data_IF_039077372801
#
_entry.id   IF_039077372801
#
_cell.length_a   1.000
_cell.length_b   1.000
_cell.length_c   1.000
_cell.angle_alpha   90.00
_cell.angle_beta   90.00
_cell.angle_gamma   90.00
#
_symmetry.space_group_name_H-M   'P 1'
#
loop_
_entity.id
_entity.type
_entity.pdbx_description
1 polymer ?
#
# COMPACT_ATOMS: atom_id res chain seq x y z
N UNK A 1 19.01 -2.39 -9.89
CA UNK A 1 18.54 -3.45 -9.53
C UNK A 1 17.12 -3.24 -8.47
N UNK A 2 16.88 -2.45 -8.07
CA UNK A 2 15.18 -1.95 -8.01
C UNK A 2 13.94 -2.25 -8.90
N UNK A 3 14.23 -1.42 -9.74
CA UNK A 3 13.27 -1.21 -11.03
C UNK A 3 12.47 -2.46 -11.33
N UNK A 4 13.99 -3.53 -11.74
CA UNK A 4 13.25 -5.27 -12.22
C UNK A 4 12.51 -5.71 -11.03
N UNK A 5 12.52 -5.51 -9.71
CA UNK A 5 11.96 -6.34 -8.71
C UNK A 5 10.42 -5.36 -9.06
N UNK A 6 10.60 -4.47 -8.74
CA UNK A 6 9.26 -3.98 -8.85
C UNK A 6 8.31 -4.22 -9.62
N UNK A 7 8.64 -3.96 -11.66
CA UNK A 7 8.46 -4.53 -12.37
C UNK A 7 7.48 -6.01 -12.47
N UNK A 8 8.39 -7.01 -11.74
CA UNK A 8 7.72 -7.98 -11.15
C UNK A 8 6.83 -8.31 -10.62
N UNK A 9 6.70 -7.54 -9.45
CA UNK A 9 5.80 -7.73 -8.63
C UNK A 9 4.31 -6.91 -9.32
N UNK A 10 4.49 -6.08 -10.16
CA UNK A 10 3.26 -5.24 -10.96
C UNK A 10 2.56 -6.40 -11.86
N UNK A 11 3.57 -6.81 -12.62
CA UNK A 11 3.08 -8.02 -13.72
C UNK A 11 2.29 -9.33 -13.06
N UNK A 12 2.96 -9.65 -11.51
CA UNK A 12 2.54 -11.07 -10.85
C UNK A 12 0.99 -10.50 -10.17
N UNK A 13 0.68 -9.47 -10.04
CA UNK A 13 -0.50 -8.61 -9.21
C UNK A 13 -1.33 -8.41 -9.93
N UNK A 14 -1.50 -7.58 -11.57
CA UNK A 14 -1.87 -7.08 -12.51
C UNK A 14 -3.02 -8.18 -12.83
N UNK A 15 -3.22 -9.39 -12.69
CA UNK A 15 -4.22 -10.64 -13.27
C UNK A 15 -5.31 -10.88 -12.05
N UNK A 16 -4.71 -10.83 -10.53
CA UNK A 16 -5.10 -11.12 -9.83
C UNK A 16 -5.38 -9.94 -8.45
N UNK A 17 -5.20 -8.75 -8.53
CA UNK A 17 -4.85 -8.04 -7.45
C UNK A 17 -6.12 -6.96 -7.92
N UNK A 18 -7.54 -6.72 -6.99
CA UNK A 18 -9.12 -6.13 -6.94
C UNK A 18 -8.73 -4.68 -6.92
N UNK A 19 -7.88 -4.21 -5.91
CA UNK A 19 -7.55 -3.02 -5.93
C UNK A 19 -6.49 -2.28 -6.90
N UNK A 20 -6.32 -1.17 -6.67
CA UNK A 20 -5.46 -0.28 -7.62
C UNK A 20 -4.01 -0.60 -7.44
N UNK A 21 -3.34 -0.73 -8.76
CA UNK A 21 -1.87 -0.69 -8.89
C UNK A 21 -1.37 0.80 -9.93
N UNK A 22 -0.52 1.19 -8.99
CA UNK A 22 -0.42 2.87 -9.36
C UNK A 22 1.06 2.73 -9.58
N UNK A 23 1.38 3.50 -10.81
CA UNK A 23 2.80 3.10 -11.07
C UNK A 23 3.13 4.80 -11.62
N UNK A 24 4.16 5.17 -11.91
CA UNK A 24 4.67 6.71 -11.91
C UNK A 24 4.32 6.98 -13.60
N UNK A 25 3.74 6.35 -14.34
CA UNK A 25 3.05 6.72 -15.48
C UNK A 25 1.33 6.79 -15.29
N UNK A 26 1.36 6.58 -14.62
CA UNK A 26 -0.58 7.24 -14.07
C UNK A 26 -0.49 8.41 -13.77
N UNK A 27 -1.13 9.03 -14.37
CA UNK A 27 -2.05 10.40 -13.91
C UNK A 27 -1.85 10.64 -12.32
N UNK A 28 -3.05 9.46 -12.01
CA UNK A 28 -2.94 9.98 -10.39
C UNK A 28 -2.62 9.60 -9.36
N UNK A 29 -0.69 9.06 -9.63
CA UNK A 29 0.09 8.60 -8.86
C UNK A 29 0.55 9.52 -8.06
N UNK A 30 1.14 10.82 -8.74
CA UNK A 30 1.42 11.99 -7.89
C UNK A 30 0.54 12.24 -6.45
N UNK A 31 -0.91 12.27 -6.91
CA UNK A 31 -1.46 12.57 -5.60
C UNK A 31 -2.16 11.38 -4.93
N UNK A 32 -1.61 10.06 -5.23
CA UNK A 32 -1.50 8.83 -4.45
C UNK A 32 -0.07 9.12 -3.32
N UNK A 33 0.77 9.04 -3.92
CA UNK A 33 2.13 8.97 -3.63
C UNK A 33 2.12 9.96 -2.20
N UNK A 34 1.62 10.97 -2.20
CA UNK A 34 1.70 12.23 -1.17
C UNK A 34 1.49 11.85 0.08
N UNK A 35 1.91 11.65 0.76
CA UNK A 35 2.28 11.72 2.39
C UNK A 35 1.87 12.50 3.36
N UNK A 36 1.43 12.89 4.27
CA UNK A 36 1.52 13.82 5.38
C UNK A 36 2.62 14.94 5.59
N UNK A 37 3.90 14.21 6.01
CA UNK A 37 5.13 14.94 5.92
C UNK A 37 5.81 14.73 4.84
N UNK A 38 5.54 16.29 3.97
CA UNK A 38 6.18 16.24 2.61
C UNK A 38 7.51 16.33 2.78
N UNK A 39 8.52 16.64 3.89
CA UNK A 39 9.77 16.84 3.86
C UNK A 39 10.48 15.38 4.06
N UNK A 40 9.75 14.36 4.00
CA UNK A 40 9.77 13.02 4.12
C UNK A 40 9.30 12.75 3.04
N UNK A 41 9.19 13.18 2.23
CA UNK A 41 8.25 12.41 0.85
C UNK A 41 9.91 11.55 0.12
N UNK A 42 9.06 10.46 0.41
CA UNK A 42 9.64 9.51 -0.71
C UNK A 42 9.22 9.20 -1.99
N UNK A 43 9.65 8.71 -2.75
CA UNK A 43 8.92 8.34 -4.55
C UNK A 43 9.03 6.72 -5.09
N UNK A 44 7.76 6.16 -4.81
CA UNK A 44 7.68 4.82 -4.88
C UNK A 44 7.99 4.31 -6.43
N UNK A 45 8.09 3.15 -6.33
CA UNK A 45 8.09 2.39 -7.90
C UNK A 45 6.42 1.66 -8.10
N UNK A 46 6.05 1.63 -7.09
CA UNK A 46 4.29 1.32 -7.33
C UNK A 46 3.87 1.19 -6.16
N UNK A 47 2.77 1.69 -6.00
CA UNK A 47 1.61 1.79 -5.02
C UNK A 47 0.60 0.76 -5.25
N UNK A 48 0.26 -0.32 -4.22
CA UNK A 48 -0.81 -0.87 -4.59
C UNK A 48 -1.79 -1.06 -3.44
N UNK A 49 -3.06 -0.17 -3.69
CA UNK A 49 -3.84 -0.01 -3.02
C UNK A 49 -4.88 -0.75 -2.44
N UNK A 50 -5.21 -1.38 -1.57
CA UNK A 50 -5.66 -2.47 -1.53
C UNK A 50 -7.00 -2.62 -1.47
N UNK A 51 -8.02 -3.57 -1.99
CA UNK A 51 -9.51 -3.47 -1.53
C UNK A 51 -10.13 -4.19 -0.94
N UNK A 52 -9.42 -5.65 -0.94
CA UNK A 52 -9.38 -6.36 0.67
C UNK A 52 -8.45 -6.94 1.16
N UNK A 53 -8.74 -7.95 2.17
CA UNK A 53 -7.50 -8.50 2.53
C UNK A 53 -6.94 -9.56 2.03
N UNK A 54 -7.54 -10.19 0.68
CA UNK A 54 -7.05 -10.90 -0.66
C UNK A 54 -5.92 -10.18 -1.15
N UNK A 55 -5.71 -9.08 -1.26
CA UNK A 55 -5.26 -8.06 -2.06
C UNK A 55 -3.71 -7.83 -1.08
N UNK A 56 -4.12 -7.85 0.70
CA UNK A 56 -3.14 -7.74 1.37
C UNK A 56 -1.95 -8.71 1.42
N UNK A 57 -2.69 -10.32 1.74
CA UNK A 57 -2.28 -11.25 1.20
C UNK A 57 -1.35 -11.87 0.06
N UNK A 58 -2.08 -11.16 -0.55
CA UNK A 58 -0.93 -11.26 -2.18
C UNK A 58 -0.16 -10.97 -2.44
N UNK A 59 0.27 -9.15 -2.11
CA UNK A 59 0.60 -8.36 -2.39
C UNK A 59 2.07 -8.60 -0.80
N UNK A 60 2.13 -9.02 0.04
CA UNK A 60 3.17 -9.12 1.11
C UNK A 60 3.43 -10.38 0.55
N UNK A 61 2.98 -11.60 0.07
CA UNK A 61 3.33 -12.69 -0.30
C UNK A 61 4.64 -12.54 -1.32
N UNK A 62 4.37 -11.60 -2.50
CA UNK A 62 5.02 -11.59 -3.66
C UNK A 62 6.09 -10.91 -3.55
N UNK A 63 6.11 -9.63 -2.32
CA UNK A 63 7.21 -9.00 -1.63
C UNK A 63 8.05 -9.60 -0.73
N UNK A 64 7.62 -10.36 0.05
CA UNK A 64 8.49 -10.75 1.07
C UNK A 64 9.22 -11.61 -0.31
N UNK A 65 8.92 -12.55 -1.12
CA UNK A 65 9.50 -13.44 -2.44
C UNK A 65 10.44 -12.98 -3.15
N UNK A 66 9.64 -11.76 -3.86
CA UNK A 66 11.00 -10.77 -4.31
C UNK A 66 12.27 -9.46 -4.05
N UNK A 67 11.95 -9.65 -2.67
CA UNK A 67 13.03 -8.91 -1.76
C UNK A 67 12.77 -7.29 -2.07
N UNK A 68 11.84 -7.33 -2.52
CA UNK A 68 11.55 -5.45 -2.65
C UNK A 68 11.05 -4.64 -1.53
N UNK A 69 11.91 -3.35 -1.17
CA UNK A 69 11.66 -3.12 -0.16
C UNK A 69 9.75 -2.30 -0.30
N UNK A 70 9.60 -2.78 1.15
CA UNK A 70 7.96 -1.91 1.36
C UNK A 70 7.73 -1.74 2.41
N UNK A 71 7.04 -0.31 1.94
CA UNK A 71 6.57 0.34 2.89
C UNK A 71 5.04 0.10 2.81
N UNK A 72 4.46 0.20 4.16
CA UNK A 72 2.90 -0.52 4.25
C UNK A 72 2.15 1.54 5.19
N UNK A 73 1.30 1.60 4.32
CA UNK A 73 0.39 2.67 4.53
C UNK A 73 -0.93 2.73 4.82
N UNK A 74 -0.77 3.42 6.20
CA UNK A 74 -2.57 3.07 6.81
C UNK A 74 -2.78 4.67 6.79
N UNK A 75 -2.95 5.21 7.33
CA UNK A 75 -3.12 7.10 7.80
C UNK A 75 -2.26 7.59 6.64
N UNK A 76 -0.64 7.23 6.48
CA UNK A 76 0.14 8.08 6.19
C UNK A 76 0.66 9.53 6.72
N UNK A 77 0.40 9.33 8.17
CA UNK A 77 0.93 9.76 9.13
C UNK A 77 2.52 9.66 10.04
N UNK A 78 3.24 8.88 9.35
CA UNK A 78 4.68 8.67 9.63
C UNK A 78 5.51 9.83 9.74
N UNK A 79 5.60 10.82 11.03
CA UNK A 79 7.10 11.74 10.94
C UNK A 79 7.88 11.47 10.31
N UNK A 80 8.87 10.17 10.29
CA UNK A 80 9.97 9.65 9.55
C UNK A 80 9.58 9.41 7.92
N UNK A 81 8.50 9.30 7.76
CA UNK A 81 8.09 8.47 6.41
C UNK A 81 7.93 7.37 6.08
N UNK A 82 8.00 6.79 6.86
CA UNK A 82 7.93 4.83 6.98
C UNK A 82 6.28 4.51 5.85
N UNK A 83 5.79 5.32 6.09
CA UNK A 83 4.46 4.85 5.13
C UNK A 83 4.51 5.11 3.90
N UNK A 84 6.09 5.41 3.08
CA UNK A 84 6.74 5.32 1.91
C UNK A 84 7.50 4.67 1.94
N UNK A 85 8.50 4.50 0.91
CA UNK A 85 9.75 4.50 0.44
C UNK A 85 9.83 4.17 -0.95
N UNK A 86 11.87 5.01 -1.44
CA UNK A 86 12.02 5.14 -2.40
C UNK A 86 12.02 3.78 -3.50
N UNK A 87 11.87 3.94 -4.84
CA UNK A 87 11.82 2.84 -5.98
C UNK A 87 11.10 1.50 -5.46
N UNK A 88 10.31 1.16 -4.08
CA UNK A 88 10.00 -0.03 -4.00
C UNK A 88 8.29 0.38 -4.24
N UNK A 89 7.90 -1.13 -3.10
CA UNK A 89 5.88 -1.28 -2.75
C UNK A 89 6.03 -0.51 -2.03
N UNK A 90 5.01 0.15 -1.79
CA UNK A 90 3.60 1.08 -0.99
C UNK A 90 2.77 0.31 -0.73
N UNK A 91 1.97 -0.59 -0.02
CA UNK A 91 0.96 -1.22 0.07
C UNK A 91 0.22 -0.41 1.21
N UNK A 92 -1.07 0.27 0.19
CA UNK A 92 -1.83 1.50 0.60
C UNK A 92 -2.65 0.69 1.01
N UNK A 93 -3.51 0.86 2.80
CA UNK A 93 -4.99 0.05 3.15
C UNK A 93 -5.52 0.93 3.30
N UNK A 94 -4.82 2.59 2.80
CA UNK A 94 -6.16 3.54 3.36
C UNK A 94 -7.70 3.63 2.40
N UNK A 95 -8.16 2.52 1.76
CA UNK A 95 -9.32 1.99 1.25
C UNK A 95 -10.16 1.50 2.45
N UNK A 96 -9.00 0.12 2.89
CA UNK A 96 -10.05 -0.34 3.96
C UNK A 96 -10.40 -0.01 5.18
N UNK A 97 -11.47 1.06 5.06
CA UNK A 97 -12.46 1.59 6.38
C UNK A 97 -13.24 0.84 6.90
N UNK A 98 -13.73 -0.36 6.75
CA UNK A 98 -14.70 -0.95 7.33
C UNK A 98 -14.78 -1.21 8.71
N UNK A 99 -15.85 -0.59 9.58
CA UNK A 99 -15.99 -0.27 11.21
C UNK A 99 -17.65 -1.80 11.57
N UNK A 100 -17.20 -2.73 12.39
CA UNK A 100 -17.99 -3.32 12.77
C UNK A 100 -17.90 -3.21 14.44
N UNK A 101 -19.13 -2.93 14.70
CA UNK A 101 -19.97 -2.61 16.98
C UNK A 101 -20.38 -4.08 16.84
N UNK A 102 -19.47 -4.13 18.33
CA UNK A 102 -20.52 -5.28 19.10
C UNK A 102 -21.08 -4.72 20.38
N UNK A 103 -22.16 -4.12 20.33
CA UNK A 103 -22.76 -2.97 21.37
C UNK A 103 -23.26 -3.59 22.71
N UNK A 104 -23.32 -5.21 22.50
CA UNK A 104 -23.46 -6.07 23.63
C UNK A 104 -22.70 -6.23 24.39
N UNK A 105 -21.44 -6.77 23.65
CA UNK A 105 -20.18 -7.03 23.75
C UNK A 105 -18.80 -6.14 24.07
N UNK A 106 -19.62 -4.71 23.68
CA UNK A 106 -18.94 -3.22 24.05
C UNK A 106 -17.30 -3.44 23.44
N UNK A 107 -17.47 -3.76 22.00
CA UNK A 107 -16.23 -4.18 21.51
C UNK A 107 -16.58 -3.49 19.80
N UNK A 108 -15.37 -2.87 19.27
CA UNK A 108 -15.28 -2.36 17.71
C UNK A 108 -14.35 -3.60 17.11
N UNK A 109 -14.15 -3.55 15.68
CA UNK A 109 -13.13 -4.33 15.19
C UNK A 109 -13.00 -2.66 13.83
N UNK A 110 -12.11 -2.29 13.67
CA UNK A 110 -11.52 -1.62 12.51
C UNK A 110 -10.75 -2.60 11.54
N UNK A 111 -10.95 -2.04 10.62
CA UNK A 111 -9.92 -2.55 9.23
C UNK A 111 -8.85 -1.92 9.25
N UNK A 112 -7.52 -2.12 8.62
CA UNK A 112 -5.92 -1.44 8.87
C UNK A 112 -6.10 -0.57 8.47
N UNK A 113 -7.11 0.30 7.87
CA UNK A 113 -6.51 1.42 6.89
C UNK A 113 -7.34 2.70 7.97
N UNK A 114 -8.26 2.40 8.53
CA UNK A 114 -9.26 3.62 9.72
C UNK A 114 -7.88 4.21 10.44
#
# INVERSE_FOLDING_TARGET
MPATAVDEIFRALSPVFRGELLRPDNVTFEDAARIWNSAAQKRPGLIARCADVADVQTAIRLASTSGVLTAIRCGGHSLAGYSSCDGGLVLDLSALRDVAVDESGRRAKFSGGC
#
